data_IF_789535643450
#
_entry.id   IF_789535643450
#
_cell.length_a   1.000
_cell.length_b   1.000
_cell.length_c   1.000
_cell.angle_alpha   90.00
_cell.angle_beta   90.00
_cell.angle_gamma   90.00
#
_symmetry.space_group_name_H-M   'P 1'
#
loop_
_entity.id
_entity.type
_entity.pdbx_description
1 polymer ?
#
# COMPACT_ATOMS: atom_id res chain seq x y z
N UNK A 1 6.38 -39.66 26.65
CA UNK A 1 7.44 -39.27 25.36
C UNK A 1 6.88 -38.79 24.25
N UNK A 2 6.99 -37.49 23.76
CA UNK A 2 6.39 -36.69 22.41
C UNK A 2 7.25 -37.64 21.31
N UNK A 3 7.06 -38.32 20.04
CA UNK A 3 7.16 -38.85 19.42
C UNK A 3 7.50 -37.44 18.46
N UNK A 4 9.08 -37.75 18.00
CA UNK A 4 9.79 -37.01 16.86
C UNK A 4 8.89 -37.03 16.01
N UNK A 5 8.72 -35.55 15.31
CA UNK A 5 8.17 -35.50 13.97
C UNK A 5 8.82 -36.31 12.75
N UNK A 6 7.81 -37.50 12.24
CA UNK A 6 8.51 -37.71 10.96
C UNK A 6 9.35 -36.94 10.07
N UNK A 7 10.32 -37.32 9.30
CA UNK A 7 10.84 -36.40 8.02
C UNK A 7 9.60 -35.90 7.22
N UNK A 8 8.36 -36.49 6.72
CA UNK A 8 7.67 -36.16 5.95
C UNK A 8 6.73 -35.13 6.65
N UNK A 9 7.11 -34.59 7.98
CA UNK A 9 5.99 -33.57 8.77
C UNK A 9 6.72 -31.99 8.59
N UNK A 10 8.45 -32.51 8.42
CA UNK A 10 8.68 -30.82 8.22
C UNK A 10 9.44 -30.41 6.56
N UNK A 11 9.28 -30.79 5.67
CA UNK A 11 9.30 -31.20 4.50
C UNK A 11 7.89 -30.77 3.31
N UNK A 12 7.52 -29.63 3.19
CA UNK A 12 7.30 -29.45 1.59
C UNK A 12 6.93 -30.24 0.79
N UNK A 13 5.91 -30.67 0.24
CA UNK A 13 5.50 -31.93 -1.39
C UNK A 13 6.09 -30.98 -2.39
N UNK A 14 6.90 -31.47 -3.20
CA UNK A 14 7.15 -30.75 -4.15
C UNK A 14 6.07 -30.75 -5.34
N UNK A 15 5.24 -30.24 -5.72
CA UNK A 15 4.51 -30.48 -6.65
C UNK A 15 5.36 -30.90 -8.16
N UNK A 16 4.46 -31.58 -8.46
CA UNK A 16 5.14 -31.81 -10.21
C UNK A 16 4.80 -30.86 -11.06
N UNK A 17 5.58 -30.88 -12.36
CA UNK A 17 5.81 -30.35 -13.37
C UNK A 17 4.48 -30.30 -14.42
N UNK A 18 3.65 -29.28 -14.42
CA UNK A 18 2.69 -29.43 -15.05
C UNK A 18 2.61 -29.86 -16.54
N UNK A 19 1.59 -30.77 -16.89
CA UNK A 19 1.66 -30.79 -18.31
C UNK A 19 0.83 -29.90 -19.27
N UNK A 20 1.42 -29.49 -20.97
CA UNK A 20 1.22 -28.50 -21.46
C UNK A 20 -0.49 -28.10 -21.85
N UNK A 21 -0.87 -28.80 -21.72
CA UNK A 21 -2.53 -28.85 -21.66
C UNK A 21 -3.33 -28.54 -20.14
N UNK A 22 -2.34 -28.45 -19.14
CA UNK A 22 -2.95 -27.81 -17.33
C UNK A 22 -2.26 -26.71 -17.61
N UNK A 23 -0.95 -26.37 -17.92
CA UNK A 23 -0.67 -24.86 -18.26
C UNK A 23 -1.11 -23.89 -19.50
N UNK A 24 -1.98 -24.60 -20.22
CA UNK A 24 -2.91 -23.78 -21.49
C UNK A 24 -3.67 -23.04 -20.23
N UNK A 25 -5.12 -24.19 -19.61
CA UNK A 25 -5.97 -24.24 -18.81
C UNK A 25 -5.88 -23.41 -17.63
N UNK A 26 -4.18 -22.90 -16.82
CA UNK A 26 -4.42 -22.22 -16.18
C UNK A 26 -4.10 -20.62 -16.78
N UNK A 27 -2.98 -20.36 -17.57
CA UNK A 27 -3.26 -19.40 -18.51
C UNK A 27 -4.43 -18.83 -18.69
N UNK A 28 -5.67 -19.85 -18.90
CA UNK A 28 -6.95 -18.75 -19.43
C UNK A 28 -7.52 -18.41 -17.90
N UNK A 29 -7.27 -18.91 -16.89
CA UNK A 29 -7.89 -19.13 -15.93
C UNK A 29 -7.30 -18.01 -14.87
N UNK A 30 -6.02 -17.58 -15.39
CA UNK A 30 -4.88 -16.73 -14.89
C UNK A 30 -5.94 -15.52 -14.48
N UNK A 31 -6.31 -15.82 -12.84
CA UNK A 31 -6.61 -14.03 -11.80
C UNK A 31 -5.09 -13.80 -11.22
N UNK A 32 -4.66 -12.69 -11.74
CA UNK A 32 -3.32 -12.33 -11.01
C UNK A 32 -4.19 -11.63 -9.85
N UNK A 33 -3.65 -12.55 -8.79
CA UNK A 33 -3.69 -12.29 -6.84
C UNK A 33 -3.07 -10.60 -6.75
N UNK A 34 -2.45 -10.45 -7.59
CA UNK A 34 -1.62 -9.19 -7.18
C UNK A 34 -2.42 -7.86 -8.04
N UNK A 35 -2.50 -6.24 -7.55
CA UNK A 35 -2.63 -5.06 -8.80
C UNK A 35 -1.13 -4.79 -9.11
N UNK A 36 -0.91 -4.88 -10.21
CA UNK A 36 -0.33 -4.02 -11.04
C UNK A 36 0.03 -2.74 -10.17
N UNK A 37 0.65 -1.72 -9.74
CA UNK A 37 0.70 -0.31 -9.45
C UNK A 37 1.89 0.35 -10.12
N UNK A 38 2.55 -0.11 -11.54
CA UNK A 38 3.52 0.81 -12.28
C UNK A 38 3.96 -0.47 -13.50
N UNK A 39 4.39 0.58 -13.95
CA UNK A 39 5.28 0.04 -14.91
C UNK A 39 4.00 -0.67 -16.61
N UNK A 40 4.29 -1.57 -17.39
CA UNK A 40 3.77 -1.23 -18.49
C UNK A 40 2.77 -1.89 -18.59
N UNK A 41 1.44 -1.52 -19.35
CA UNK A 41 0.22 -2.31 -19.11
C UNK A 41 0.10 -3.24 -20.10
N UNK A 42 -0.26 -4.07 -20.77
CA UNK A 42 -0.27 -5.30 -21.98
C UNK A 42 0.80 -5.04 -22.61
N UNK A 43 2.26 -5.28 -22.07
CA UNK A 43 3.29 -5.27 -22.80
C UNK A 43 3.33 -3.45 -23.44
N UNK A 44 2.71 -2.35 -23.20
CA UNK A 44 2.74 -1.64 -24.06
C UNK A 44 3.85 -0.47 -23.21
N UNK A 45 4.62 -0.21 -23.96
CA UNK A 45 5.24 1.02 -23.04
C UNK A 45 4.95 2.07 -23.24
N UNK A 46 4.86 3.17 -21.48
CA UNK A 46 4.73 4.13 -21.09
C UNK A 46 4.94 5.36 -22.39
N UNK A 47 4.05 5.96 -22.66
CA UNK A 47 4.33 7.19 -23.80
C UNK A 47 5.12 8.18 -23.18
N UNK A 48 5.45 8.35 -22.29
CA UNK A 48 6.61 9.17 -21.00
C UNK A 48 7.36 8.04 -21.37
N UNK A 49 8.83 9.49 -21.39
CA UNK A 49 9.89 9.00 -21.27
C UNK A 49 10.58 9.01 -19.31
N UNK A 50 11.80 8.71 -19.47
CA UNK A 50 12.07 9.06 -17.78
C UNK A 50 12.25 10.21 -17.76
N UNK A 51 12.44 11.27 -18.22
CA UNK A 51 13.13 12.22 -18.39
C UNK A 51 11.69 13.37 -17.96
N UNK A 52 10.61 13.07 -18.76
CA UNK A 52 9.01 13.59 -18.67
C UNK A 52 8.49 13.11 -17.20
N UNK A 53 8.67 12.02 -16.75
CA UNK A 53 8.03 11.33 -15.31
C UNK A 53 8.75 12.18 -14.81
N UNK A 54 10.51 12.49 -14.17
CA UNK A 54 10.75 13.18 -13.58
C UNK A 54 10.99 14.50 -13.37
N UNK A 55 10.14 15.06 -14.45
CA UNK A 55 9.24 16.36 -14.16
C UNK A 55 8.14 16.68 -13.89
N UNK A 56 7.41 15.24 -13.97
CA UNK A 56 6.12 15.88 -13.64
C UNK A 56 5.94 15.25 -12.17
N UNK A 57 6.78 14.50 -11.89
CA UNK A 57 7.48 14.55 -10.22
C UNK A 57 7.64 15.85 -9.63
N UNK A 58 8.56 16.10 -10.25
CA UNK A 58 9.05 17.27 -9.48
C UNK A 58 8.08 18.32 -9.70
N UNK A 59 7.36 18.87 -10.68
CA UNK A 59 6.81 19.77 -10.85
C UNK A 59 5.10 19.58 -9.93
N UNK A 60 4.55 18.20 -9.93
CA UNK A 60 3.22 18.02 -8.98
C UNK A 60 2.94 17.34 -7.96
N UNK A 61 4.29 16.85 -7.60
CA UNK A 61 4.69 16.10 -6.55
C UNK A 61 5.46 16.83 -5.16
N UNK A 62 4.52 16.77 -3.91
CA UNK A 62 5.24 17.47 -2.71
C UNK A 62 6.60 16.26 -2.43
N UNK A 63 7.32 17.29 -1.57
CA UNK A 63 8.85 15.70 -1.33
C UNK A 63 8.03 14.53 -0.28
N UNK A 64 7.03 14.34 0.15
CA UNK A 64 6.32 13.13 0.46
C UNK A 64 5.38 12.34 -0.30
N UNK A 65 5.25 12.84 -1.37
CA UNK A 65 3.74 12.86 -2.66
C UNK A 65 4.81 11.89 -3.71
N UNK A 66 5.47 11.47 -3.83
CA UNK A 66 6.11 10.88 -5.07
C UNK A 66 5.64 9.77 -5.01
N UNK A 67 5.32 8.60 -4.29
CA UNK A 67 4.70 7.85 -4.68
C UNK A 67 3.50 7.62 -5.13
N UNK A 68 2.08 8.69 -4.27
CA UNK A 68 1.28 9.20 -4.58
C UNK A 68 1.12 9.94 -6.11
N UNK A 69 2.07 10.42 -6.72
CA UNK A 69 2.13 10.90 -8.16
C UNK A 69 2.59 9.44 -9.11
N UNK A 70 3.57 9.17 -8.62
CA UNK A 70 3.54 7.91 -9.32
C UNK A 70 2.47 7.34 -9.85
N UNK A 71 2.12 6.35 -8.65
CA UNK A 71 0.49 6.00 -8.87
C UNK A 71 -0.47 6.82 -9.26
N UNK A 72 -0.74 8.11 -9.24
CA UNK A 72 -1.83 8.87 -10.33
C UNK A 72 -1.39 8.66 -11.55
N UNK A 73 -0.46 8.93 -11.76
CA UNK A 73 0.43 8.85 -13.45
C UNK A 73 0.21 7.48 -14.13
N UNK A 74 0.36 6.39 -13.28
CA UNK A 74 0.15 5.09 -13.75
C UNK A 74 -1.91 4.62 -13.59
N UNK A 75 -2.01 5.08 -12.96
CA UNK A 75 -4.11 5.24 -12.94
C UNK A 75 -4.27 5.66 -13.76
N UNK A 76 -3.50 6.95 -14.13
CA UNK A 76 -4.38 8.24 -15.69
C UNK A 76 -3.70 7.27 -17.02
N UNK A 77 -2.96 5.98 -17.06
CA UNK A 77 -2.49 5.59 -18.32
C UNK A 77 -1.34 6.41 -18.83
N UNK A 78 -0.63 7.16 -17.68
CA UNK A 78 1.00 8.14 -18.38
C UNK A 78 -0.38 9.36 -19.45
N UNK A 79 -1.32 9.67 -19.03
CA UNK A 79 -1.87 11.06 -19.07
C UNK A 79 -1.66 12.05 -17.89
N UNK A 80 -0.86 13.01 -18.40
CA UNK A 80 -0.49 14.27 -17.43
C UNK A 80 -1.80 14.75 -16.74
N UNK A 81 -2.52 15.56 -17.73
CA UNK A 81 -3.67 16.35 -17.26
C UNK A 81 -4.34 15.39 -16.38
N UNK A 82 -5.06 14.13 -16.76
CA UNK A 82 -5.41 13.24 -15.76
C UNK A 82 -5.06 13.06 -14.74
N UNK A 83 -3.43 13.08 -14.90
CA UNK A 83 -2.90 12.21 -13.52
C UNK A 83 -3.01 13.70 -12.57
N UNK A 84 -2.54 14.71 -12.84
CA UNK A 84 -3.02 15.97 -11.96
C UNK A 84 -4.26 15.91 -11.39
N UNK A 85 -5.40 15.85 -11.89
CA UNK A 85 -6.47 15.99 -11.28
C UNK A 85 -6.57 14.59 -10.22
N UNK A 86 -6.40 13.51 -10.23
CA UNK A 86 -5.70 12.65 -9.57
C UNK A 86 -5.28 12.77 -8.21
N UNK A 87 -3.80 13.44 -8.22
CA UNK A 87 -3.33 14.17 -7.35
C UNK A 87 -4.24 14.99 -6.64
N UNK A 88 -5.37 16.26 -6.92
CA UNK A 88 -6.00 16.92 -6.76
C UNK A 88 -7.10 16.26 -6.03
N UNK A 89 -7.59 15.66 -6.56
CA UNK A 89 -8.62 14.90 -5.61
C UNK A 89 -8.30 13.98 -4.50
N UNK A 90 -7.12 13.18 -4.55
CA UNK A 90 -6.19 12.27 -3.76
C UNK A 90 -6.30 13.39 -2.52
N UNK A 91 -5.21 14.72 -2.75
CA UNK A 91 -5.33 15.47 -1.57
C UNK A 91 -6.07 16.13 -0.65
N UNK A 92 -7.57 16.23 -1.52
CA UNK A 92 -8.73 16.88 -0.93
C UNK A 92 -9.44 15.50 -0.27
N UNK A 93 -9.27 14.32 -0.49
CA UNK A 93 -9.66 13.55 0.42
C UNK A 93 -8.84 13.06 1.47
N UNK A 94 -7.33 13.22 1.12
CA UNK A 94 -6.52 12.84 2.68
C UNK A 94 -6.93 13.95 3.68
N UNK A 95 -6.98 15.44 3.04
CA UNK A 95 -7.61 16.95 3.92
C UNK A 95 -8.68 16.63 4.57
N UNK A 96 -9.50 15.64 3.42
CA UNK A 96 -11.51 15.51 4.31
C UNK A 96 -10.94 14.48 5.60
N UNK A 97 -10.05 13.71 5.42
CA UNK A 97 -10.00 12.36 6.04
C UNK A 97 -9.48 12.79 7.31
N UNK A 98 -8.28 13.81 7.01
CA UNK A 98 -7.33 14.44 8.70
C UNK A 98 -8.61 15.36 9.48
N UNK A 99 -9.08 15.61 8.64
CA UNK A 99 -10.12 16.82 9.43
C UNK A 99 -11.42 16.03 10.16
N UNK A 100 -12.02 15.15 9.50
CA UNK A 100 -12.43 14.08 10.29
C UNK A 100 -11.72 13.35 11.26
N UNK A 101 -10.23 12.87 11.56
CA UNK A 101 -9.78 11.71 12.41
C UNK A 101 -9.08 12.84 13.31
N UNK A 102 -8.65 14.44 13.22
CA UNK A 102 -8.35 15.39 14.22
C UNK A 102 -9.84 15.48 15.41
N UNK A 103 -10.96 15.23 14.46
CA UNK A 103 -12.17 15.41 15.44
C UNK A 103 -12.29 14.31 16.37
N UNK A 104 -11.81 13.18 15.52
CA UNK A 104 -11.69 11.69 16.53
C UNK A 104 -10.46 11.75 17.28
N UNK A 105 -9.17 11.92 17.10
CA UNK A 105 -7.84 12.02 17.57
C UNK A 105 -7.63 12.98 18.68
N UNK A 106 -7.73 13.01 19.83
CA UNK A 106 -7.31 14.77 21.05
C UNK A 106 -5.84 14.39 21.10
N UNK A 107 -5.19 15.10 20.19
CA UNK A 107 -3.80 15.24 19.99
C UNK A 107 -2.89 14.95 21.49
N UNK A 108 -3.46 15.90 22.48
CA UNK A 108 -3.36 16.18 23.95
C UNK A 108 -3.48 14.58 24.99
N UNK A 109 -4.29 13.56 24.44
CA UNK A 109 -4.80 12.56 25.00
C UNK A 109 -3.88 11.90 24.55
N UNK A 110 -3.01 11.40 22.99
CA UNK A 110 -2.16 10.65 22.85
C UNK A 110 -0.77 10.71 23.29
N UNK A 111 -0.48 12.24 23.56
CA UNK A 111 0.46 13.03 24.18
C UNK A 111 0.79 12.44 25.40
N UNK A 112 -0.16 12.14 26.44
CA UNK A 112 -0.29 12.26 27.91
C UNK A 112 -0.29 10.54 28.14
N UNK A 113 -0.81 10.00 27.35
CA UNK A 113 -0.55 8.32 26.85
C UNK A 113 0.65 7.60 26.57
N UNK A 114 1.59 8.52 25.72
CA UNK A 114 2.86 7.93 25.38
C UNK A 114 3.98 8.58 26.12
N UNK A 115 3.46 9.50 27.60
CA UNK A 115 4.42 10.20 28.54
C UNK A 115 4.06 9.17 29.53
N UNK A 116 2.79 8.33 29.64
CA UNK A 116 2.56 7.61 30.59
C UNK A 116 3.28 6.12 30.61
N UNK A 117 3.34 5.96 28.98
CA UNK A 117 3.48 4.47 28.74
C UNK A 117 4.29 3.77 27.83
N UNK A 118 5.00 4.96 27.09
CA UNK A 118 6.23 5.07 26.38
C UNK A 118 5.39 4.60 25.10
N UNK A 119 7.10 4.04 24.50
CA UNK A 119 6.12 3.23 23.40
C UNK A 119 6.05 2.18 23.24
N UNK A 120 5.09 1.39 24.34
CA UNK A 120 3.54 0.23 24.78
C UNK A 120 2.54 0.79 23.68
N UNK A 121 2.46 1.38 22.50
CA UNK A 121 0.86 1.16 22.04
C UNK A 121 0.18 0.96 21.77
N UNK A 122 -0.13 -0.32 21.81
CA UNK A 122 -0.89 -1.59 22.66
C UNK A 122 -1.15 -1.34 24.24
N UNK A 123 -0.92 -0.44 24.53
CA UNK A 123 -1.23 -0.10 26.34
C UNK A 123 -2.06 1.29 26.10
N UNK A 124 -1.52 2.25 24.80
CA UNK A 124 -2.44 3.70 23.99
C UNK A 124 -3.83 3.39 23.86
N UNK A 125 -3.66 2.34 23.46
CA UNK A 125 -5.13 1.77 22.86
C UNK A 125 -6.42 1.42 23.28
N UNK A 126 -6.05 0.44 24.91
CA UNK A 126 -7.10 0.19 25.95
C UNK A 126 -7.63 1.59 26.80
N UNK A 127 -7.59 2.68 26.96
CA UNK A 127 -8.52 3.29 27.38
C UNK A 127 -9.03 4.29 26.59
N UNK A 128 -10.45 3.33 26.05
CA UNK A 128 -11.29 4.07 25.74
C UNK A 128 -11.96 5.04 23.98
N UNK A 129 -11.08 5.20 23.84
CA UNK A 129 -10.73 6.63 23.09
C UNK A 129 -10.32 6.50 21.19
N UNK A 130 -9.92 5.15 20.94
CA UNK A 130 -8.96 5.11 20.12
C UNK A 130 -10.01 4.06 19.03
N UNK A 131 -10.61 4.74 18.06
CA UNK A 131 -11.12 3.82 17.37
C UNK A 131 -10.47 3.77 15.69
N UNK A 132 -9.03 4.51 15.84
CA UNK A 132 -8.37 4.34 14.62
C UNK A 132 -6.91 2.84 15.10
N UNK A 133 -6.94 2.42 13.58
CA UNK A 133 -6.21 1.06 13.33
C UNK A 133 -4.99 1.17 13.65
N UNK A 134 -4.01 0.12 14.66
CA UNK A 134 -2.06 0.35 15.28
C UNK A 134 -1.32 1.06 13.58
N UNK A 135 -1.89 0.38 12.48
CA UNK A 135 -1.48 0.82 11.16
C UNK A 135 -1.15 2.50 11.01
N UNK A 136 -1.92 3.06 11.89
CA UNK A 136 -1.94 4.78 11.40
C UNK A 136 -0.54 5.80 12.35
N UNK A 137 -0.76 5.22 13.54
CA UNK A 137 0.24 5.79 14.54
C UNK A 137 1.89 4.96 14.43
N UNK A 138 2.13 4.50 13.50
CA UNK A 138 3.07 4.42 13.07
C UNK A 138 4.34 5.10 11.93
N UNK A 139 3.08 5.22 11.36
CA UNK A 139 3.26 5.96 10.03
C UNK A 139 3.82 7.55 9.81
N UNK A 140 3.81 8.38 11.13
CA UNK A 140 3.85 9.82 11.32
C UNK A 140 4.84 9.97 12.43
N UNK A 141 5.90 8.40 12.63
CA UNK A 141 6.98 9.16 13.55
C UNK A 141 8.27 8.90 12.05
#
# INVERSE_FOLDING_TARGET
MASTPEESDIRAEIPALLSAAEQERNRQLYRPQYRQRWGWRDGQQPKLTNDEIVEFVRTYAWPKETEMALQSLFEANYDVPKAVEIIHNARHAKLKLKREEAERIQKITFERAMDRHGKKFHLVKVGNYMSAEFGEYVADI
#
